data_IF_836431617417
#
_entry.id   IF_836431617417
#
_cell.length_a   1.000
_cell.length_b   1.000
_cell.length_c   1.000
_cell.angle_alpha   90.00
_cell.angle_beta   90.00
_cell.angle_gamma   90.00
#
_symmetry.space_group_name_H-M   'P 1'
#
loop_
_entity.id
_entity.type
_entity.pdbx_description
1 polymer ?
#
# COMPACT_ATOMS: atom_id res chain seq x y z
N UNK A 1 34.14 -6.27 9.35
CA UNK A 1 34.48 -6.08 7.98
C UNK A 1 34.03 -7.31 6.79
N UNK A 2 33.03 -7.12 6.12
CA UNK A 2 32.24 -8.12 4.86
C UNK A 2 31.74 -7.32 4.03
N UNK A 3 32.23 -7.15 3.34
CA UNK A 3 31.45 -6.15 2.05
C UNK A 3 30.82 -6.86 1.31
N UNK A 4 29.89 -6.68 0.89
CA UNK A 4 29.36 -6.82 -0.76
C UNK A 4 28.97 -8.49 -1.61
N UNK A 5 27.31 -8.37 -1.96
CA UNK A 5 27.10 -9.08 -2.64
C UNK A 5 25.57 -8.73 -3.08
N UNK A 6 24.83 -7.87 -3.94
CA UNK A 6 24.47 -8.16 -5.00
C UNK A 6 24.08 -6.84 -6.11
N UNK A 7 25.13 -7.48 -7.31
CA UNK A 7 25.38 -6.54 -8.46
C UNK A 7 24.62 -7.85 -9.66
N UNK A 8 23.41 -7.37 -10.55
CA UNK A 8 23.58 -7.44 -11.59
C UNK A 8 21.96 -8.27 -11.58
N UNK A 9 21.26 -7.88 -12.51
CA UNK A 9 21.12 -8.65 -14.16
C UNK A 9 20.62 -6.75 -15.07
N UNK A 10 21.16 -7.00 -16.18
CA UNK A 10 21.34 -6.29 -16.80
C UNK A 10 20.05 -6.30 -18.23
N UNK A 11 19.69 -6.21 -19.19
CA UNK A 11 18.94 -6.91 -20.45
C UNK A 11 17.18 -7.27 -19.88
N UNK A 12 16.49 -6.51 -20.98
CA UNK A 12 16.00 -6.58 -22.03
C UNK A 12 14.70 -5.78 -23.00
N UNK A 13 15.53 -5.50 -24.36
CA UNK A 13 14.59 -4.92 -24.76
C UNK A 13 13.18 -5.77 -25.99
N UNK A 14 12.16 -5.21 -25.70
CA UNK A 14 11.30 -5.52 -27.14
C UNK A 14 10.06 -4.60 -26.99
N UNK A 15 10.16 -4.17 -28.03
CA UNK A 15 9.55 -4.12 -29.35
C UNK A 15 7.67 -3.90 -28.93
N UNK A 16 7.46 -2.86 -29.88
CA UNK A 16 5.86 -2.19 -30.02
C UNK A 16 5.01 -3.92 -30.00
N UNK A 17 3.81 -3.15 -29.61
CA UNK A 17 2.08 -4.06 -29.98
C UNK A 17 1.60 -3.47 -29.32
N UNK A 18 0.35 -2.58 -30.44
CA UNK A 18 -0.54 -2.15 -30.47
C UNK A 18 -1.93 -2.38 -30.15
N UNK A 19 -2.59 -1.25 -29.67
CA UNK A 19 -3.96 -1.67 -29.74
C UNK A 19 -4.71 -2.88 -28.87
N UNK A 20 -6.08 -2.77 -27.97
CA UNK A 20 -6.87 -1.77 -28.04
C UNK A 20 -7.77 -1.32 -27.18
N UNK A 21 -8.78 -0.64 -26.89
CA UNK A 21 -10.04 -0.42 -26.58
C UNK A 21 -10.61 -0.54 -25.04
N UNK A 22 -10.99 0.84 -24.61
CA UNK A 22 -11.21 0.69 -23.11
C UNK A 22 -10.86 2.75 -23.06
N UNK A 23 -11.31 3.38 -23.38
CA UNK A 23 -11.19 4.95 -22.63
C UNK A 23 -11.44 5.45 -21.66
N UNK A 24 -10.99 4.63 -20.26
CA UNK A 24 -11.62 4.79 -19.02
C UNK A 24 -11.33 6.47 -18.87
N UNK A 25 -12.31 7.67 -19.43
CA UNK A 25 -12.53 8.97 -19.40
C UNK A 25 -12.08 9.37 -17.50
N UNK A 26 -11.08 9.55 -17.01
CA UNK A 26 -10.44 10.04 -16.11
C UNK A 26 -10.62 11.31 -15.22
N UNK A 27 -11.96 12.58 -16.63
CA UNK A 27 -13.03 13.06 -15.74
C UNK A 27 -13.63 12.10 -14.84
N UNK A 28 -14.38 11.06 -15.05
CA UNK A 28 -15.40 10.58 -14.15
C UNK A 28 -15.20 9.62 -13.18
N UNK A 29 -14.16 9.38 -12.78
CA UNK A 29 -13.04 8.78 -11.04
C UNK A 29 -13.72 10.17 -10.44
N UNK A 30 -13.52 11.23 -10.51
CA UNK A 30 -13.28 12.68 -9.67
C UNK A 30 -14.70 13.35 -9.89
N UNK A 31 -14.99 13.65 -11.24
CA UNK A 31 -16.44 14.51 -11.38
C UNK A 31 -17.30 14.07 -10.87
N UNK A 32 -18.01 12.69 -10.18
CA UNK A 32 -18.87 11.51 -9.80
C UNK A 32 -18.83 12.31 -8.23
N UNK A 33 -19.30 12.82 -7.10
CA UNK A 33 -19.00 12.77 -5.97
C UNK A 33 -19.21 11.19 -5.61
N UNK A 34 -17.87 10.78 -5.19
CA UNK A 34 -18.08 9.37 -4.36
C UNK A 34 -18.99 9.17 -3.70
N UNK A 35 -20.44 8.64 -2.90
CA UNK A 35 -21.55 8.53 -2.59
C UNK A 35 -20.59 8.62 -0.90
N UNK A 36 -19.54 8.67 -0.85
CA UNK A 36 -19.40 8.54 0.38
C UNK A 36 -18.00 9.41 0.78
N UNK A 37 -17.84 10.32 -0.09
CA UNK A 37 -16.81 11.76 -0.21
C UNK A 37 -17.52 12.58 0.95
N UNK A 38 -18.90 12.62 0.78
CA UNK A 38 -19.46 13.85 1.87
C UNK A 38 -18.96 13.12 3.78
N UNK A 39 -18.98 12.01 3.55
CA UNK A 39 -19.59 11.50 5.23
C UNK A 39 -18.37 11.16 5.76
N UNK A 40 -16.79 11.45 5.95
CA UNK A 40 -15.57 11.86 6.14
C UNK A 40 -15.72 12.64 7.34
N UNK A 41 -16.42 11.97 8.45
CA UNK A 41 -16.80 13.21 9.86
C UNK A 41 -14.91 13.97 9.85
N UNK A 42 -14.89 15.30 9.79
CA UNK A 42 -14.40 16.29 9.92
C UNK A 42 -13.27 16.07 11.43
N UNK A 43 -12.46 15.37 10.90
CA UNK A 43 -10.89 15.49 11.18
C UNK A 43 -10.42 15.92 10.22
N UNK A 44 -9.88 17.07 10.07
CA UNK A 44 -9.20 17.84 9.30
C UNK A 44 -7.59 17.24 8.57
N UNK A 45 -7.68 16.13 7.50
CA UNK A 45 -7.29 15.04 7.52
C UNK A 45 -5.65 16.49 6.63
N UNK A 46 -4.89 16.56 6.80
CA UNK A 46 -3.75 16.89 6.18
C UNK A 46 -3.28 17.46 5.14
N UNK A 47 -3.00 18.76 4.75
CA UNK A 47 -2.68 18.49 2.96
C UNK A 47 -2.17 18.16 2.02
N UNK A 48 -0.22 17.40 3.15
CA UNK A 48 0.13 16.79 2.12
C UNK A 48 -0.26 15.25 2.68
N UNK A 49 -1.26 14.59 3.34
CA UNK A 49 -1.58 13.14 3.08
C UNK A 49 -2.34 13.39 2.13
N UNK A 50 -3.43 14.46 1.88
CA UNK A 50 -4.34 14.85 0.56
C UNK A 50 -3.48 14.71 -0.85
N UNK A 51 -2.60 15.23 -0.78
CA UNK A 51 -1.59 15.43 -1.95
C UNK A 51 -1.06 13.98 -2.53
N UNK A 52 -0.53 13.46 -1.53
CA UNK A 52 0.12 12.18 -1.76
C UNK A 52 -1.12 11.19 -1.91
N UNK A 53 -2.00 11.09 -1.87
CA UNK A 53 -2.67 10.25 -1.38
C UNK A 53 -3.79 10.78 -3.03
N UNK A 54 -3.53 12.08 -3.55
CA UNK A 54 -4.26 12.34 -5.14
C UNK A 54 -3.17 11.70 -6.24
N UNK A 55 -2.09 11.59 -6.14
CA UNK A 55 -1.01 11.36 -6.74
C UNK A 55 -1.10 9.34 -6.97
N UNK A 56 -1.17 9.03 -5.67
CA UNK A 56 -1.36 7.21 -5.93
C UNK A 56 -2.77 7.02 -6.66
N UNK A 57 -3.50 7.80 -6.73
CA UNK A 57 -4.84 7.48 -7.18
C UNK A 57 -5.09 8.01 -8.59
N UNK A 58 -4.37 8.78 -9.01
CA UNK A 58 -4.07 9.37 -10.37
C UNK A 58 -2.95 7.79 -10.88
N UNK A 59 -2.01 7.47 -10.31
CA UNK A 59 -1.50 6.41 -10.63
C UNK A 59 -2.40 4.76 -10.72
N UNK A 60 -3.06 4.56 -10.14
CA UNK A 60 -4.47 3.18 -10.19
C UNK A 60 -4.85 3.83 -11.55
N UNK A 61 -5.02 4.97 -11.92
CA UNK A 61 -6.19 5.20 -13.61
C UNK A 61 -4.52 5.00 -14.77
N UNK A 62 -3.70 5.41 -14.56
CA UNK A 62 -2.54 6.00 -15.40
C UNK A 62 -1.19 4.48 -15.56
N UNK A 63 -1.30 4.11 -14.17
CA UNK A 63 -0.22 3.08 -14.26
C UNK A 63 -0.70 1.93 -14.33
N UNK A 64 -0.57 0.71 -15.81
CA UNK A 64 -0.40 -0.69 -15.32
C UNK A 64 -0.12 -1.14 -14.06
N UNK A 65 0.89 -1.37 -13.96
CA UNK A 65 1.30 -2.67 -13.31
C UNK A 65 0.74 -1.92 -11.86
N UNK A 66 0.90 -0.88 -11.35
CA UNK A 66 0.24 -0.25 -9.91
C UNK A 66 -0.81 -0.96 -10.46
N UNK A 67 -1.89 -0.37 -11.26
CA UNK A 67 -3.30 -1.12 -10.94
C UNK A 67 -3.20 -2.33 -10.50
N UNK A 68 -2.64 -3.02 -11.40
CA UNK A 68 -2.80 -4.91 -11.48
C UNK A 68 -2.35 -5.10 -10.18
N UNK A 69 -1.39 -4.96 -9.29
CA UNK A 69 -1.06 -4.93 -8.37
C UNK A 69 -1.70 -4.17 -7.09
N UNK A 70 -2.59 -3.61 -7.42
CA UNK A 70 -3.84 -2.66 -6.13
C UNK A 70 -5.14 -3.52 -7.13
N UNK A 71 -5.11 -4.51 -7.95
CA UNK A 71 -6.05 -5.12 -7.95
C UNK A 71 -6.30 -6.47 -7.21
N UNK A 72 -7.31 -6.65 -5.89
CA UNK A 72 -7.46 -7.64 -5.48
C UNK A 72 -8.54 -8.44 -5.66
N UNK A 73 -9.47 -7.93 -6.55
CA UNK A 73 -10.72 -8.48 -6.97
C UNK A 73 -10.93 -10.27 -6.85
N UNK A 74 -9.99 -10.86 -6.90
CA UNK A 74 -9.99 -12.08 -6.39
C UNK A 74 -9.51 -13.12 -5.34
N UNK A 75 -9.23 -12.00 -4.11
CA UNK A 75 -8.68 -12.05 -3.12
C UNK A 75 -9.96 -12.29 -2.32
N UNK A 76 -10.18 -13.06 -1.10
CA UNK A 76 -11.22 -12.86 -0.33
C UNK A 76 -11.22 -12.14 0.61
N UNK A 77 -12.10 -11.53 1.50
CA UNK A 77 -11.70 -11.19 2.93
C UNK A 77 -10.39 -11.81 4.02
N UNK A 78 -10.69 -12.84 3.62
CA UNK A 78 -9.92 -13.84 4.68
C UNK A 78 -8.76 -14.05 4.18
N UNK A 79 -8.63 -14.76 3.02
CA UNK A 79 -7.28 -14.42 2.19
C UNK A 79 -6.29 -13.18 2.74
N UNK A 80 -6.92 -11.93 2.65
CA UNK A 80 -6.57 -10.74 2.73
C UNK A 80 -6.01 -10.23 3.88
N UNK A 81 -7.25 -10.71 5.58
CA UNK A 81 -6.44 -10.87 6.75
C UNK A 81 -5.42 -12.14 7.24
N UNK A 82 -5.78 -13.28 6.58
CA UNK A 82 -4.24 -14.16 6.55
C UNK A 82 -2.80 -13.70 6.59
N UNK A 83 -3.19 -13.05 5.27
CA UNK A 83 -1.59 -12.43 4.97
C UNK A 83 -1.56 -11.01 5.03
N UNK A 84 -2.20 -10.26 6.06
CA UNK A 84 -1.77 -9.05 7.11
C UNK A 84 -1.39 -9.63 8.44
N UNK A 85 -2.16 -10.67 8.51
CA UNK A 85 -1.36 -11.31 9.79
C UNK A 85 -0.18 -11.98 9.74
N UNK A 86 0.17 -12.46 8.26
CA UNK A 86 1.37 -13.41 8.09
C UNK A 86 2.37 -12.36 8.00
N UNK A 87 2.12 -11.63 6.84
CA UNK A 87 3.12 -10.23 7.29
C UNK A 87 3.85 -9.62 8.06
N UNK A 88 2.58 -9.47 9.22
CA UNK A 88 2.81 -8.08 10.32
C UNK A 88 3.55 -9.05 11.32
N UNK A 89 3.28 -10.20 11.42
CA UNK A 89 4.30 -11.41 11.77
C UNK A 89 5.36 -10.92 11.98
N UNK A 90 5.50 -11.87 10.99
CA UNK A 90 7.83 -11.54 10.00
C UNK A 90 7.99 -10.13 10.05
N UNK A 91 7.65 -9.26 9.59
CA UNK A 91 7.81 -7.86 9.91
C UNK A 91 8.50 -7.43 11.32
N UNK A 92 7.32 -8.18 12.75
CA UNK A 92 7.66 -7.77 13.94
C UNK A 92 8.95 -8.46 14.19
N UNK A 93 9.26 -9.65 13.81
CA UNK A 93 10.22 -10.47 13.92
C UNK A 93 11.86 -10.17 13.40
N UNK A 94 11.40 -9.23 12.06
CA UNK A 94 12.61 -8.95 11.24
C UNK A 94 13.09 -7.53 12.27
N UNK A 95 12.34 -7.27 13.01
CA UNK A 95 12.03 -5.86 14.30
C UNK A 95 12.39 -6.49 15.56
N UNK A 96 13.33 -8.13 15.33
CA UNK A 96 13.56 -8.21 16.85
C UNK A 96 12.56 -8.26 17.51
N UNK A 97 11.57 -8.68 17.55
CA UNK A 97 10.73 -8.92 18.19
C UNK A 97 10.24 -10.25 18.83
N UNK A 98 10.39 -10.41 20.57
CA UNK A 98 9.73 -11.85 20.80
C UNK A 98 8.61 -12.18 20.42
N UNK A 99 8.12 -13.52 20.15
CA UNK A 99 7.40 -14.37 19.20
C UNK A 99 6.13 -13.72 20.04
N UNK A 100 5.62 -13.95 21.29
CA UNK A 100 4.61 -13.35 21.97
C UNK A 100 4.60 -12.22 21.29
N UNK A 101 5.15 -11.14 21.44
CA UNK A 101 4.91 -9.64 21.31
C UNK A 101 4.65 -9.09 19.72
N UNK A 102 5.42 -10.12 18.77
CA UNK A 102 5.37 -10.45 17.37
C UNK A 102 3.67 -11.00 16.77
N UNK A 103 3.33 -12.29 17.97
CA UNK A 103 1.98 -12.74 17.66
C UNK A 103 1.14 -11.17 18.45
N UNK A 104 1.29 -11.01 18.96
CA UNK A 104 0.14 -10.15 19.72
C UNK A 104 0.21 -8.33 18.40
N UNK A 105 1.16 -8.05 18.01
CA UNK A 105 1.39 -7.36 17.19
C UNK A 105 0.38 -7.53 16.01
N UNK A 106 0.66 -8.87 15.28
CA UNK A 106 0.19 -9.05 14.17
C UNK A 106 -1.18 -8.88 14.12
N UNK A 107 -1.91 -9.85 15.87
CA UNK A 107 -3.48 -10.43 16.00
C UNK A 107 -3.93 -8.58 16.09
N UNK A 108 -3.28 -7.58 16.77
CA UNK A 108 -4.04 -6.43 16.36
C UNK A 108 -3.83 -5.60 15.56
N UNK A 109 -3.24 -5.90 14.31
CA UNK A 109 -3.00 -4.99 13.01
C UNK A 109 -4.24 -5.71 12.08
N UNK A 110 -4.21 -7.33 12.27
CA UNK A 110 -5.49 -7.72 11.82
C UNK A 110 -6.60 -8.03 11.88
N UNK A 111 -6.79 -8.29 12.95
CA UNK A 111 -8.15 -7.73 13.93
C UNK A 111 -8.98 -6.94 13.02
N UNK A 112 -8.91 -5.84 13.16
CA UNK A 112 -10.15 -4.70 12.53
C UNK A 112 -10.58 -5.43 11.27
N UNK A 113 -9.60 -6.02 10.03
CA UNK A 113 -10.22 -6.62 9.08
C UNK A 113 -11.15 -7.50 9.33
N UNK A 114 -11.72 -7.99 10.19
CA UNK A 114 -12.97 -8.73 10.49
C UNK A 114 -14.28 -8.34 10.15
N UNK A 115 -13.97 -6.76 10.15
CA UNK A 115 -15.10 -6.26 9.64
C UNK A 115 -15.37 -5.10 8.05
N UNK A 116 -14.21 -5.97 7.09
CA UNK A 116 -14.17 -5.68 5.60
C UNK A 116 -14.38 -6.73 4.97
N UNK A 117 -15.82 -6.65 4.47
CA UNK A 117 -16.38 -7.04 3.16
C UNK A 117 -17.09 -6.55 2.43
N UNK A 118 -17.45 -6.43 1.18
CA UNK A 118 -16.38 -7.12 0.56
C UNK A 118 -14.82 -6.32 0.42
N UNK A 119 -14.14 -7.02 0.18
CA UNK A 119 -12.37 -6.68 -0.11
C UNK A 119 -12.68 -5.98 -1.29
N UNK A 120 -12.35 -4.46 -2.22
CA UNK A 120 -12.50 -3.73 -2.96
C UNK A 120 -10.99 -2.87 -3.08
N UNK A 121 -10.53 -2.47 -4.33
CA UNK A 121 -9.46 -1.77 -4.34
C UNK A 121 -9.36 -0.25 -3.59
N UNK A 122 -10.74 0.39 -3.48
CA UNK A 122 -11.07 1.21 -2.90
C UNK A 122 -10.57 0.93 -1.39
N UNK A 123 -11.35 0.28 -0.89
CA UNK A 123 -10.73 -0.22 0.60
C UNK A 123 -9.42 -0.63 0.92
N UNK A 124 -8.95 -1.60 -0.05
CA UNK A 124 -7.18 -1.66 0.25
C UNK A 124 -6.48 0.30 0.23
N UNK A 125 -6.62 0.72 -0.94
CA UNK A 125 -6.64 1.83 -0.97
C UNK A 125 -5.89 2.58 0.72
N UNK A 126 -7.29 2.94 0.87
CA UNK A 126 -7.39 3.33 2.23
C UNK A 126 -7.09 2.86 3.36
N UNK A 127 -6.77 1.41 3.63
CA UNK A 127 -6.60 0.84 4.43
C UNK A 127 -4.74 0.85 4.39
N UNK A 128 -4.27 0.84 3.32
CA UNK A 128 -2.90 0.50 3.21
C UNK A 128 -2.15 2.21 2.50
N UNK A 129 -2.55 3.20 1.51
CA UNK A 129 -1.77 4.23 1.61
C UNK A 129 -2.34 5.20 2.80
N UNK A 130 -3.38 5.63 2.70
CA UNK A 130 -3.82 6.54 3.73
C UNK A 130 -3.07 5.98 5.03
N UNK A 131 -3.21 5.09 5.75
CA UNK A 131 -2.21 4.69 6.34
C UNK A 131 -0.99 5.00 6.79
N UNK A 132 -0.09 4.60 6.02
CA UNK A 132 1.15 4.40 5.38
C UNK A 132 1.50 6.57 5.50
N UNK A 133 0.06 7.43 4.93
CA UNK A 133 0.34 8.94 4.63
C UNK A 133 0.47 9.08 5.60
N UNK A 134 -0.40 9.08 6.70
CA UNK A 134 -0.66 9.65 8.00
C UNK A 134 0.40 9.19 9.09
N UNK A 135 1.04 8.04 8.69
CA UNK A 135 2.32 7.61 9.66
C UNK A 135 3.05 8.65 9.43
N UNK A 136 3.69 8.80 8.08
CA UNK A 136 4.82 9.54 7.38
C UNK A 136 4.20 11.24 7.82
N UNK A 137 3.08 11.91 7.78
CA UNK A 137 3.08 13.21 8.22
C UNK A 137 3.15 13.11 9.53
N UNK A 138 3.10 11.85 10.48
CA UNK A 138 2.57 12.24 12.21
C UNK A 138 4.73 12.29 12.37
N UNK A 139 5.20 11.38 11.47
CA UNK A 139 6.33 11.17 11.62
C UNK A 139 7.46 12.40 10.97
N UNK A 140 6.87 13.36 10.63
CA UNK A 140 7.20 14.88 9.69
C UNK A 140 8.11 14.24 8.84
N UNK A 141 7.95 13.20 8.11
CA UNK A 141 8.71 12.70 6.76
C UNK A 141 7.94 12.53 5.50
N UNK A 142 6.33 13.29 5.54
CA UNK A 142 6.00 13.67 4.53
C UNK A 142 5.40 15.06 4.70
N UNK A 143 5.41 16.10 3.79
CA UNK A 143 4.80 17.50 4.14
C UNK A 143 4.73 17.81 2.30
N UNK A 144 3.75 19.01 2.69
CA UNK A 144 3.84 19.64 1.51
C UNK A 144 4.47 19.32 0.28
N UNK A 145 5.63 19.96 0.18
CA UNK A 145 7.10 19.94 -0.67
C UNK A 145 7.62 18.85 -0.99
N UNK A 146 7.33 17.73 -0.37
CA UNK A 146 7.56 16.10 -0.87
C UNK A 146 6.33 15.01 -1.26
N UNK A 147 5.40 15.69 -0.61
CA UNK A 147 4.72 14.82 -0.84
C UNK A 147 4.33 14.06 -2.14
N UNK A 148 4.81 14.77 -3.52
CA UNK A 148 4.43 14.26 -5.00
C UNK A 148 5.38 13.64 -5.07
N UNK A 149 6.61 13.74 -4.76
CA UNK A 149 7.69 13.23 -5.22
C UNK A 149 7.76 11.84 -4.35
N UNK A 150 7.24 11.47 -3.10
CA UNK A 150 6.98 10.53 -2.10
C UNK A 150 6.23 9.54 -2.87
N UNK A 151 5.44 10.11 -3.60
CA UNK A 151 4.15 9.51 -4.03
C UNK A 151 4.73 8.84 -4.93
N UNK A 152 5.58 9.25 -5.99
CA UNK A 152 5.64 8.34 -7.12
C UNK A 152 6.80 7.84 -6.61
N UNK A 153 7.86 8.12 -5.82
CA UNK A 153 8.43 6.73 -5.44
C UNK A 153 7.90 5.82 -4.73
N UNK A 154 6.96 5.53 -4.10
CA UNK A 154 6.10 4.42 -3.75
C UNK A 154 5.81 4.03 -4.83
N UNK A 155 5.04 4.41 -5.90
CA UNK A 155 4.34 4.16 -7.15
C UNK A 155 6.01 3.01 -7.65
N UNK A 156 6.57 3.46 -7.77
CA UNK A 156 8.05 2.65 -8.51
C UNK A 156 8.78 1.89 -7.55
N UNK A 157 8.82 1.74 -6.26
CA UNK A 157 8.83 0.98 -5.22
C UNK A 157 8.30 -0.07 -5.61
N UNK A 158 7.02 -0.09 -5.88
CA UNK A 158 5.69 -0.95 -6.00
C UNK A 158 6.16 -1.85 -7.63
N UNK A 159 6.26 -0.98 -8.83
CA UNK A 159 6.06 -1.15 -10.19
C UNK A 159 7.33 -2.06 -10.02
N UNK A 160 8.52 -1.93 -9.34
CA UNK A 160 10.10 -2.44 -9.32
C UNK A 160 9.80 -3.92 -8.64
N UNK A 161 8.96 -4.27 -7.27
CA UNK A 161 8.89 -5.19 -6.51
C UNK A 161 7.75 -6.19 -7.58
N UNK A 162 6.84 -5.83 -8.67
CA UNK A 162 5.91 -6.68 -9.63
C UNK A 162 6.44 -7.08 -10.34
N UNK A 163 7.63 -6.45 -10.91
CA UNK A 163 8.37 -7.32 -11.82
C UNK A 163 9.28 -8.29 -11.56
N UNK A 164 9.43 -8.27 -9.68
CA UNK A 164 10.18 -10.15 -9.32
C UNK A 164 9.08 -10.67 -9.05
N UNK A 165 8.24 -10.48 -8.97
CA UNK A 165 6.81 -11.57 -8.00
C UNK A 165 5.70 -11.76 -9.13
N UNK A 166 5.24 -11.13 -9.74
CA UNK A 166 4.24 -11.55 -10.55
C UNK A 166 4.43 -12.45 -11.91
N UNK A 167 4.76 -13.79 -11.39
CA UNK A 167 4.97 -14.99 -11.95
C UNK A 167 3.19 -15.74 -12.55
N UNK A 168 2.57 -15.42 -11.76
CA UNK A 168 1.04 -16.05 -11.71
C UNK A 168 -0.13 -14.96 -11.54
N UNK A 169 -1.03 -15.30 -12.02
CA UNK A 169 -2.08 -14.13 -11.47
C UNK A 169 -2.72 -14.33 -10.37
N UNK A 170 -2.43 -15.00 -9.25
CA UNK A 170 -2.56 -15.59 -7.76
C UNK A 170 -2.85 -14.36 -7.29
N UNK A 171 -4.10 -13.80 -6.58
CA UNK A 171 -4.09 -12.84 -4.99
C UNK A 171 -3.01 -12.90 -4.37
N UNK A 172 -2.12 -13.92 -3.79
CA UNK A 172 -0.83 -13.52 -2.96
C UNK A 172 0.02 -13.37 -3.59
N UNK A 173 0.40 -13.04 -4.63
CA UNK A 173 1.43 -12.70 -5.16
C UNK A 173 1.79 -11.32 -5.29
N UNK A 174 0.13 -10.93 -5.71
CA UNK A 174 0.11 -9.18 -5.66
C UNK A 174 -0.26 -8.59 -4.12
N UNK A 175 -0.82 -9.22 -3.30
CA UNK A 175 -0.17 -8.68 -2.31
C UNK A 175 1.67 -8.75 -1.59
N UNK A 176 1.89 -9.71 -2.08
CA UNK A 176 3.20 -9.82 -1.59
C UNK A 176 4.04 -8.72 -2.41
N UNK A 177 3.45 -8.40 -3.79
CA UNK A 177 4.11 -7.41 -4.20
C UNK A 177 4.08 -6.46 -3.97
N UNK A 178 2.50 -5.52 -3.49
CA UNK A 178 2.24 -4.58 -2.91
C UNK A 178 3.06 -4.32 -1.55
N UNK A 179 3.35 -5.17 -0.46
CA UNK A 179 4.06 -5.58 0.89
C UNK A 179 5.12 -5.44 1.02
N UNK A 180 6.37 -5.87 -0.57
CA UNK A 180 7.57 -5.57 -0.42
C UNK A 180 8.11 -4.40 -1.59
N UNK A 181 6.87 -3.55 -2.52
CA UNK A 181 7.13 -2.36 -2.39
C UNK A 181 7.63 -1.51 -1.33
N UNK A 182 5.81 -1.77 -0.57
CA UNK A 182 6.01 -1.17 0.53
C UNK A 182 7.21 -0.79 1.12
N UNK A 183 7.89 -2.07 1.62
CA UNK A 183 9.16 -2.64 2.67
C UNK A 183 10.08 -1.73 1.58
N UNK A 184 10.25 -1.94 0.84
CA UNK A 184 11.28 -1.51 -0.11
C UNK A 184 11.36 0.35 0.18
N UNK A 185 10.20 0.78 0.48
CA UNK A 185 10.09 2.32 0.04
C UNK A 185 10.32 3.19 1.58
N UNK A 186 9.99 1.98 2.87
CA UNK A 186 10.07 2.41 4.00
C UNK A 186 11.75 2.43 4.39
N UNK A 187 12.23 1.21 3.86
CA UNK A 187 13.56 0.64 4.20
C UNK A 187 14.75 2.08 3.78
N UNK A 188 13.93 2.83 2.30
CA UNK A 188 14.94 3.44 1.32
C UNK A 188 14.99 4.82 1.92
N UNK A 189 13.70 5.15 2.67
CA UNK A 189 13.23 6.39 3.87
C UNK A 189 14.25 6.40 4.78
N UNK A 190 14.83 5.13 5.50
CA UNK A 190 15.40 5.07 6.39
C UNK A 190 14.11 5.10 7.87
N UNK A 191 13.07 4.84 7.51
CA UNK A 191 12.02 4.81 8.72
C UNK A 191 11.53 3.40 9.06
N UNK A 192 11.71 2.34 8.49
CA UNK A 192 11.48 0.71 8.63
C UNK A 192 12.23 0.93 10.12
N UNK A 193 11.49 0.75 11.33
CA UNK A 193 12.08 0.61 12.52
C UNK A 193 10.94 0.03 13.58
N UNK A 194 11.27 -0.51 14.85
CA UNK A 194 10.42 -0.73 16.00
C UNK A 194 9.09 0.39 15.95
N UNK A 195 9.61 1.73 16.09
CA UNK A 195 8.62 2.54 16.43
C UNK A 195 7.75 3.32 14.96
N UNK A 196 8.29 2.73 13.78
CA UNK A 196 7.44 2.59 13.02
C UNK A 196 6.19 1.49 13.11
N UNK A 197 6.53 0.46 13.18
CA UNK A 197 5.62 -0.66 13.46
C UNK A 197 4.70 -0.81 14.57
N UNK A 198 4.57 0.42 15.45
CA UNK A 198 3.46 0.27 16.52
C UNK A 198 1.98 1.51 15.84
N UNK A 199 3.05 2.88 14.86
CA UNK A 199 2.44 3.52 14.66
C UNK A 199 1.69 2.97 13.14
N UNK A 200 1.78 1.80 12.21
CA UNK A 200 1.57 1.25 11.42
C UNK A 200 0.11 0.85 12.21
N UNK A 201 0.17 -0.20 13.33
CA UNK A 201 -1.02 -0.70 14.29
C UNK A 201 -1.95 0.12 14.28
N UNK A 202 -1.40 1.54 14.98
CA UNK A 202 -2.60 2.63 15.26
C UNK A 202 -3.33 2.96 13.43
N UNK A 203 -2.75 3.56 12.56
CA UNK A 203 -3.39 4.06 11.45
C UNK A 203 -4.00 2.83 10.39
N UNK A 204 -3.62 1.77 10.44
CA UNK A 204 -3.83 1.11 9.40
C UNK A 204 -4.93 0.33 10.51
N UNK A 205 -5.01 -0.12 11.70
CA UNK A 205 -6.65 -0.14 12.44
C UNK A 205 -7.44 0.99 12.51
N UNK A 206 -7.58 2.34 12.04
CA UNK A 206 -8.11 3.44 12.48
C UNK A 206 -8.88 3.30 10.91
N UNK A 207 -7.88 3.14 9.62
CA UNK A 207 -8.37 3.37 8.45
C UNK A 207 -9.34 1.93 8.39
N UNK A 208 -9.25 0.67 8.34
CA UNK A 208 -9.50 -0.05 8.72
C UNK A 208 -11.20 -0.59 9.36
N UNK A 209 -10.68 0.66 10.38
CA UNK A 209 -12.78 0.48 10.85
C UNK A 209 -13.56 1.54 9.96
N UNK A 210 -12.65 2.52 9.44
CA UNK A 210 -12.93 3.29 8.73
C UNK A 210 -13.90 3.25 7.26
N UNK A 211 -12.95 2.16 6.84
CA UNK A 211 -13.00 1.25 5.31
C UNK A 211 -14.46 0.04 5.51
N UNK A 212 -14.88 -0.35 6.89
CA UNK A 212 -15.92 -0.89 7.39
C UNK A 212 -17.41 0.06 6.67
N UNK A 213 -17.13 1.25 6.70
CA UNK A 213 -18.45 2.45 6.53
C UNK A 213 -18.78 2.51 5.32
N UNK A 214 -17.89 1.98 4.22
CA UNK A 214 -17.68 1.83 2.84
C UNK A 214 -18.43 1.27 2.27
#
# INVERSE_FOLDING_TARGET
MVLSNIQMVKMLDFGSLSSSGGVLNTAQLFSSPLPCANNLGQSSTPPEVLIFLTVLGNALVTDKTFREVCDFGSATPEDFKSFVYDFTYKAAKDLSFEDLKADSFAKQTSGPLNCVDPLTTEKVFLIYFKSLARFMSSAGVLNITNAVPLASQLVEAIDASAVKILHDDCPQSKMQTLSGGFVAFVTNLGIYSPQMASSIVFYFGEEAKSAKKL
#
